data_IF_539418903627
#
_entry.id   IF_539418903627
#
_cell.length_a   1.000
_cell.length_b   1.000
_cell.length_c   1.000
_cell.angle_alpha   90.00
_cell.angle_beta   90.00
_cell.angle_gamma   90.00
#
_symmetry.space_group_name_H-M   'P 1'
#
loop_
_entity.id
_entity.type
_entity.pdbx_description
1 polymer ?
#
# COMPACT_ATOMS: atom_id res chain seq x y z
N UNK A 1 3.03 -7.50 -1.38
CA UNK A 1 2.65 -9.50 -1.15
C UNK A 1 1.77 -9.42 0.31
N UNK A 2 1.14 -10.37 0.59
CA UNK A 2 0.49 -10.73 2.30
C UNK A 2 1.55 -10.13 2.99
N UNK A 3 2.87 -10.32 2.86
CA UNK A 3 3.76 -10.06 4.22
C UNK A 3 3.46 -8.37 4.14
N UNK A 4 3.78 -7.87 3.02
CA UNK A 4 3.82 -6.76 2.52
C UNK A 4 3.01 -5.37 3.52
N UNK A 5 1.54 -6.33 2.81
CA UNK A 5 0.19 -6.25 3.76
C UNK A 5 -0.03 -6.04 5.53
N UNK A 6 -0.18 -7.21 5.61
CA UNK A 6 0.53 -7.42 7.18
C UNK A 6 1.67 -6.37 7.68
N UNK A 7 2.77 -6.30 7.55
CA UNK A 7 3.64 -5.16 8.09
C UNK A 7 3.28 -3.78 8.09
N UNK A 8 2.18 -3.29 7.02
CA UNK A 8 1.93 -1.90 7.76
C UNK A 8 0.32 -2.00 8.17
N UNK A 9 -0.05 -3.19 9.03
CA UNK A 9 -1.55 -3.72 9.92
C UNK A 9 -2.47 -4.11 8.79
N UNK A 10 -2.15 -4.67 8.49
CA UNK A 10 -3.60 -4.69 7.32
C UNK A 10 -3.80 -6.68 7.76
N UNK A 11 -4.64 -6.51 8.15
CA UNK A 11 -5.34 -8.33 7.94
C UNK A 11 -6.00 -8.98 7.03
N UNK A 12 -6.01 -10.14 6.75
CA UNK A 12 -6.58 -10.60 5.85
C UNK A 12 -5.62 -10.54 4.70
N UNK A 13 -6.55 -10.44 3.51
CA UNK A 13 -5.95 -10.52 2.14
C UNK A 13 -6.43 -8.93 2.07
N UNK A 14 -5.48 -8.32 0.92
CA UNK A 14 -5.69 -6.95 0.59
C UNK A 14 -6.49 -6.86 0.09
N UNK A 15 -6.97 -7.92 -1.25
CA UNK A 15 -8.48 -7.69 -1.89
C UNK A 15 -9.73 -7.61 -1.38
N UNK A 16 -9.94 -8.56 -0.23
CA UNK A 16 -11.21 -8.66 0.31
C UNK A 16 -10.91 -7.18 1.81
N UNK A 17 -10.12 -6.25 1.20
CA UNK A 17 -10.35 -5.41 2.97
C UNK A 17 -11.08 -3.87 1.83
N UNK A 18 -11.77 -3.42 2.68
CA UNK A 18 -12.45 -1.86 1.85
C UNK A 18 -11.13 -0.59 0.97
N UNK A 19 -11.78 -0.47 -0.18
CA UNK A 19 -11.05 0.74 -0.80
C UNK A 19 -10.23 1.91 0.30
N UNK A 20 -11.15 2.19 1.30
CA UNK A 20 -10.50 3.13 2.09
C UNK A 20 -9.08 2.16 2.99
N UNK A 21 -9.16 1.04 3.18
CA UNK A 21 -8.37 0.49 4.25
C UNK A 21 -7.35 0.31 3.28
N UNK A 22 -7.33 0.02 2.56
CA UNK A 22 -6.05 -0.36 1.00
C UNK A 22 -5.70 0.93 1.12
N UNK A 23 -6.47 2.06 0.98
CA UNK A 23 -5.79 3.37 0.76
C UNK A 23 -4.77 3.69 1.75
N UNK A 24 -5.23 3.52 2.82
CA UNK A 24 -4.89 3.65 4.36
C UNK A 24 -3.31 2.78 4.49
N UNK A 25 -3.49 1.45 4.41
CA UNK A 25 -2.31 0.88 4.46
C UNK A 25 -1.08 1.16 2.81
N UNK A 26 -1.41 1.78 2.33
CA UNK A 26 -0.95 2.10 0.76
C UNK A 26 0.21 3.34 1.07
N UNK A 27 -0.67 4.57 1.99
CA UNK A 27 -0.29 6.01 2.15
C UNK A 27 1.01 5.49 3.65
N UNK A 28 0.86 4.25 4.60
CA UNK A 28 1.51 4.00 5.42
C UNK A 28 2.89 3.32 4.53
N UNK A 29 2.51 2.39 3.84
CA UNK A 29 3.66 2.07 3.62
C UNK A 29 4.44 2.95 2.50
N UNK A 30 3.46 3.97 1.58
CA UNK A 30 4.60 4.78 1.23
C UNK A 30 5.40 5.95 2.27
N UNK A 31 4.67 6.25 3.40
CA UNK A 31 5.37 6.99 4.13
C UNK A 31 6.69 6.57 4.83
N UNK A 32 6.80 4.82 4.70
CA UNK A 32 7.89 4.31 4.89
C UNK A 32 8.75 3.49 3.97
N UNK A 33 8.13 4.00 2.85
CA UNK A 33 9.18 3.01 1.89
C UNK A 33 9.58 4.12 0.79
N UNK A 34 8.75 5.07 0.56
CA UNK A 34 8.51 5.53 -0.95
C UNK A 34 7.98 5.21 -1.79
N UNK A 35 7.94 5.69 -2.78
CA UNK A 35 6.84 5.27 -4.21
C UNK A 35 7.72 3.98 -5.08
N UNK A 36 8.72 3.79 -4.34
CA UNK A 36 9.62 2.33 -5.26
C UNK A 36 9.07 1.14 -5.25
N UNK A 37 7.80 1.01 -4.19
CA UNK A 37 6.55 0.12 -3.97
C UNK A 37 6.31 -0.38 -5.47
N UNK A 38 5.82 0.69 -6.19
CA UNK A 38 5.11 0.89 -7.24
C UNK A 38 5.84 0.98 -8.08
N UNK A 39 6.50 0.25 -8.76
CA UNK A 39 7.62 0.36 -9.96
C UNK A 39 7.30 1.30 -11.03
N UNK A 40 5.95 0.46 -11.62
CA UNK A 40 5.91 1.43 -12.79
C UNK A 40 4.70 2.47 -12.59
N UNK A 41 3.88 2.55 -11.77
CA UNK A 41 3.06 3.41 -11.33
C UNK A 41 3.10 4.45 -10.16
N UNK A 42 4.06 4.75 -9.44
CA UNK A 42 4.83 5.62 -8.71
C UNK A 42 4.97 6.61 -9.00
N UNK A 43 5.45 6.83 -10.00
CA UNK A 43 5.79 7.99 -11.24
C UNK A 43 4.48 9.20 -10.67
N UNK A 44 3.29 8.41 -10.71
CA UNK A 44 1.86 9.30 -10.96
C UNK A 44 1.47 9.56 -9.90
N UNK A 45 1.77 9.17 -8.93
CA UNK A 45 1.33 9.49 -7.30
C UNK A 45 0.97 11.36 -7.24
N UNK A 46 1.95 11.94 -7.69
CA UNK A 46 2.17 13.37 -7.65
C UNK A 46 2.37 13.82 -8.85
N UNK A 47 1.66 13.19 -9.97
CA UNK A 47 1.83 14.03 -11.58
C UNK A 47 0.38 14.92 -11.29
#
# INVERSE_FOLDING_TARGET
SVATWQAVGGAGLPSQASADEQTARAKMLYNRSGAGQWPHCGKNLFS
#
